data_IF_160243875150
#
_entry.id   IF_160243875150
#
_cell.length_a   1.000
_cell.length_b   1.000
_cell.length_c   1.000
_cell.angle_alpha   90.00
_cell.angle_beta   90.00
_cell.angle_gamma   90.00
#
_symmetry.space_group_name_H-M   'P 1'
#
loop_
_entity.id
_entity.type
_entity.pdbx_description
1 polymer ?
#
# COMPACT_ATOMS: atom_id res chain seq x y z
N UNK A 1 26.14 -1.93 14.53
CA UNK A 1 24.76 -2.57 13.64
C UNK A 1 23.54 -2.78 14.88
N UNK A 2 24.54 -4.00 15.71
CA UNK A 2 23.26 -4.78 16.69
C UNK A 2 22.82 -3.54 17.81
N UNK A 3 23.60 -2.78 18.46
CA UNK A 3 23.10 -1.69 19.32
C UNK A 3 21.75 -1.13 18.57
N UNK A 4 22.09 -0.18 17.50
CA UNK A 4 21.29 0.33 16.47
C UNK A 4 19.33 -0.11 16.45
N UNK A 5 19.86 -1.37 16.30
CA UNK A 5 19.12 -2.68 15.51
C UNK A 5 18.26 -2.50 17.00
N UNK A 6 18.64 -2.94 17.86
CA UNK A 6 18.34 -3.18 19.55
C UNK A 6 17.27 -1.99 20.08
N UNK A 7 17.37 -0.74 19.25
CA UNK A 7 17.28 0.95 19.66
C UNK A 7 15.75 0.48 18.70
N UNK A 8 15.43 -0.46 17.61
CA UNK A 8 14.59 0.16 16.97
C UNK A 8 13.36 -0.98 17.50
N UNK A 9 12.05 -0.07 17.55
CA UNK A 9 10.78 -0.35 18.14
C UNK A 9 10.07 -0.35 16.93
N UNK A 10 10.20 -1.32 16.27
CA UNK A 10 9.45 -1.81 14.81
C UNK A 10 9.06 -3.60 15.45
N UNK A 11 7.39 -2.96 15.23
CA UNK A 11 6.35 -4.00 15.32
C UNK A 11 6.82 -5.27 14.30
N UNK A 12 6.82 -5.08 13.16
CA UNK A 12 6.85 -6.11 11.71
C UNK A 12 8.35 -5.30 11.41
N UNK A 13 9.34 -6.31 12.01
CA UNK A 13 10.79 -5.48 11.41
C UNK A 13 11.10 -6.57 10.06
N UNK A 14 10.43 -5.38 8.68
CA UNK A 14 11.39 -5.86 7.57
C UNK A 14 12.59 -5.96 7.36
N UNK A 15 13.31 -6.98 7.64
CA UNK A 15 14.89 -7.21 8.10
C UNK A 15 15.58 -6.72 6.94
N UNK A 16 15.62 -7.12 5.62
CA UNK A 16 15.70 -6.91 4.44
C UNK A 16 15.87 -5.78 4.19
N UNK A 17 14.52 -4.87 4.24
CA UNK A 17 15.14 -3.28 3.98
C UNK A 17 15.59 -2.36 5.30
N UNK A 18 15.71 -2.95 6.71
CA UNK A 18 15.87 -2.46 7.41
C UNK A 18 17.40 -2.65 7.56
N UNK A 19 17.97 -3.68 7.31
CA UNK A 19 19.32 -3.48 6.90
C UNK A 19 20.00 -2.36 5.50
N UNK A 20 19.42 -2.64 5.08
CA UNK A 20 19.26 -1.41 3.58
C UNK A 20 19.19 -0.05 3.84
N UNK A 21 18.68 0.16 4.65
CA UNK A 21 18.66 1.95 5.92
C UNK A 21 19.79 2.08 5.77
N UNK A 22 20.18 1.16 7.09
CA UNK A 22 21.45 1.60 8.20
C UNK A 22 22.28 2.22 7.44
N UNK A 23 22.80 1.77 6.49
CA UNK A 23 24.05 2.22 5.55
C UNK A 23 25.00 2.18 5.84
N UNK A 24 25.48 1.46 6.50
CA UNK A 24 26.65 1.08 6.79
C UNK A 24 27.65 0.44 5.60
N UNK A 25 29.27 0.06 6.16
CA UNK A 25 29.53 -0.75 5.11
C UNK A 25 29.38 -2.32 4.86
N UNK A 26 28.72 -3.04 3.30
CA UNK A 26 28.56 -3.92 3.08
C UNK A 26 29.64 -4.56 2.21
N UNK A 27 29.61 -5.91 2.81
CA UNK A 27 30.33 -6.49 1.64
C UNK A 27 29.11 -7.03 0.92
N UNK A 28 29.24 -7.52 -0.26
CA UNK A 28 28.36 -8.57 -1.40
C UNK A 28 29.24 -9.57 -1.40
N UNK A 29 28.77 -10.91 -0.98
CA UNK A 29 29.33 -12.28 -1.59
C UNK A 29 28.69 -12.95 -2.43
N UNK A 30 28.30 -12.97 -3.84
CA UNK A 30 28.02 -13.43 -4.69
C UNK A 30 27.73 -14.96 -4.38
N UNK A 31 26.80 -15.63 -4.62
CA UNK A 31 27.23 -17.15 -4.04
C UNK A 31 25.57 -17.94 -4.97
N UNK A 32 25.87 -18.95 -5.66
CA UNK A 32 25.19 -19.56 -6.33
C UNK A 32 24.13 -20.70 -5.21
N UNK A 33 22.73 -20.20 -5.20
CA UNK A 33 21.87 -21.07 -4.93
C UNK A 33 22.25 -22.68 -4.81
N UNK A 34 22.17 -23.59 -4.72
CA UNK A 34 21.63 -24.50 -4.79
C UNK A 34 20.16 -24.91 -5.09
N UNK A 35 19.37 -25.51 -6.31
CA UNK A 35 18.21 -26.25 -6.02
C UNK A 35 17.84 -27.08 -4.54
N UNK A 36 16.56 -26.44 -3.91
CA UNK A 36 16.09 -27.26 -2.75
C UNK A 36 16.26 -28.85 -3.17
N UNK A 37 16.34 -29.47 -2.14
CA UNK A 37 16.75 -31.41 -3.03
C UNK A 37 15.36 -31.71 -1.80
N UNK A 38 14.65 -31.30 -0.72
CA UNK A 38 13.44 -31.68 -0.54
C UNK A 38 13.15 -30.95 0.26
N UNK A 39 11.43 -30.92 0.68
CA UNK A 39 10.60 -30.27 1.09
C UNK A 39 10.11 -28.91 0.60
N UNK A 40 8.65 -28.48 0.97
CA UNK A 40 7.92 -27.58 0.12
C UNK A 40 8.54 -26.33 0.69
N UNK A 41 8.07 -25.29 -0.64
CA UNK A 41 8.45 -23.75 0.04
C UNK A 41 7.78 -23.36 1.15
N UNK A 42 8.20 -22.62 1.94
CA UNK A 42 6.82 -22.00 2.67
C UNK A 42 6.78 -20.78 2.08
N UNK A 43 7.61 -20.12 0.96
CA UNK A 43 7.12 -18.68 0.50
C UNK A 43 5.97 -19.11 -0.39
N UNK A 44 4.89 -18.51 -0.30
CA UNK A 44 3.66 -18.84 -1.22
C UNK A 44 3.62 -17.51 -1.63
N UNK A 45 2.70 -17.39 -2.54
CA UNK A 45 2.36 -15.67 -3.69
C UNK A 45 1.89 -15.13 -2.55
N UNK A 46 1.11 -15.72 -1.38
CA UNK A 46 0.18 -14.40 -0.57
C UNK A 46 1.72 -14.01 0.78
N UNK A 47 2.15 -14.85 0.79
CA UNK A 47 3.41 -14.33 1.83
C UNK A 47 4.55 -13.37 0.99
N UNK A 48 5.43 -13.53 -0.16
CA UNK A 48 5.22 -12.50 -0.91
C UNK A 48 4.96 -11.54 -1.17
N UNK A 49 3.80 -12.09 -1.66
CA UNK A 49 2.82 -10.41 -1.41
C UNK A 49 2.96 -9.55 -0.49
N UNK A 50 2.84 -10.33 0.68
CA UNK A 50 2.23 -9.73 2.39
C UNK A 50 3.48 -8.95 2.55
N UNK A 51 4.85 -9.42 2.22
CA UNK A 51 6.43 -9.03 2.52
C UNK A 51 6.60 -7.65 1.60
N UNK A 52 6.01 -8.05 0.04
CA UNK A 52 6.31 -6.87 -0.59
C UNK A 52 5.26 -5.42 -0.22
N UNK A 53 4.43 -5.47 -0.05
CA UNK A 53 3.21 -4.82 0.57
C UNK A 53 3.98 -3.94 2.08
N UNK A 54 4.27 -4.91 2.72
CA UNK A 54 5.32 -4.20 4.18
C UNK A 54 6.16 -3.27 3.50
N UNK A 55 7.00 -4.12 2.89
CA UNK A 55 8.43 -3.34 2.29
C UNK A 55 8.10 -1.86 1.84
N UNK A 56 6.98 -1.84 0.76
CA UNK A 56 6.30 -0.86 0.43
C UNK A 56 5.73 0.64 1.30
N UNK A 57 4.93 0.12 2.47
CA UNK A 57 4.37 0.81 2.80
C UNK A 57 5.34 1.33 4.64
N UNK A 58 6.01 0.32 4.42
CA UNK A 58 7.27 0.98 5.79
C UNK A 58 7.85 2.05 5.47
N UNK A 59 8.67 1.67 3.87
CA UNK A 59 9.82 2.78 3.51
C UNK A 59 9.25 3.66 2.19
N UNK A 60 8.15 3.72 2.06
CA UNK A 60 7.78 4.07 0.94
C UNK A 60 6.55 4.82 0.89
N UNK A 61 6.52 6.67 0.52
CA UNK A 61 5.11 7.15 0.50
C UNK A 61 4.92 7.51 -1.02
N UNK A 62 5.40 6.43 -2.02
CA UNK A 62 4.99 6.61 -3.70
C UNK A 62 3.44 5.90 -3.59
N UNK A 63 2.69 5.04 -3.08
CA UNK A 63 2.15 4.63 -3.16
C UNK A 63 0.67 5.42 -2.94
N UNK A 64 0.71 6.45 -1.86
CA UNK A 64 -0.34 7.11 -1.83
C UNK A 64 0.18 8.34 -2.32
N UNK A 65 1.50 9.03 -2.81
CA UNK A 65 1.45 9.73 -3.57
C UNK A 65 0.85 9.68 -5.07
N UNK A 66 0.71 8.38 -5.41
CA UNK A 66 0.47 8.27 -7.01
C UNK A 66 -1.08 8.10 -6.95
N UNK A 67 -1.73 7.60 -5.68
CA UNK A 67 -3.06 6.87 -5.28
C UNK A 67 -3.76 8.91 -5.53
N UNK A 68 -3.21 10.28 -4.73
CA UNK A 68 -3.48 11.53 -4.75
C UNK A 68 -3.44 11.80 -6.24
N UNK A 69 -2.38 11.61 -6.89
CA UNK A 69 -2.14 12.14 -8.20
C UNK A 69 -3.36 11.43 -9.18
N UNK A 70 -3.81 10.38 -9.14
CA UNK A 70 -4.75 9.69 -9.98
C UNK A 70 -6.06 10.56 -9.47
N UNK A 71 -6.43 10.49 -8.43
CA UNK A 71 -7.87 11.34 -8.05
C UNK A 71 -7.83 12.49 -8.19
N UNK A 72 -6.73 13.40 -8.00
CA UNK A 72 -6.56 14.59 -8.74
C UNK A 72 -7.10 14.62 -10.65
N UNK A 73 -6.13 13.84 -11.04
CA UNK A 73 -6.36 13.77 -12.54
C UNK A 73 -7.71 13.25 -12.97
N UNK A 74 -8.73 12.26 -12.18
CA UNK A 74 -9.41 12.08 -12.33
C UNK A 74 -10.37 13.02 -11.61
N UNK A 75 -10.36 13.85 -10.90
CA UNK A 75 -11.35 15.01 -10.84
C UNK A 75 -11.10 16.26 -11.98
N UNK A 76 -9.93 16.31 -12.03
CA UNK A 76 -10.22 17.63 -13.22
C UNK A 76 -10.92 17.00 -14.76
N UNK A 77 -10.76 15.51 -14.88
CA UNK A 77 -11.89 15.08 -16.10
C UNK A 77 -13.20 14.86 -15.87
N UNK A 78 -13.19 14.54 -15.03
CA UNK A 78 -14.72 14.40 -14.08
C UNK A 78 -15.18 16.17 -14.03
N UNK A 79 -14.27 17.24 -13.98
CA UNK A 79 -14.91 18.28 -14.03
C UNK A 79 -15.00 18.91 -15.51
N UNK A 80 -14.04 17.95 -16.61
CA UNK A 80 -14.27 18.91 -17.57
C UNK A 80 -15.36 17.88 -18.47
N UNK A 81 -15.65 16.95 -18.03
CA UNK A 81 -16.89 16.15 -18.56
C UNK A 81 -18.25 16.64 -17.97
N UNK A 82 -17.95 17.29 -17.06
CA UNK A 82 -19.44 17.55 -16.17
C UNK A 82 -19.80 19.41 -17.35
N UNK A 83 -18.66 19.96 -17.37
CA UNK A 83 -19.02 21.34 -17.98
C UNK A 83 -19.20 20.84 -19.38
N UNK A 84 -18.48 19.93 -20.15
CA UNK A 84 -19.29 19.49 -21.21
C UNK A 84 -20.47 19.09 -21.29
N UNK A 85 -21.26 18.80 -20.36
CA UNK A 85 -22.57 17.95 -20.01
C UNK A 85 -23.34 18.84 -20.00
N UNK A 86 -22.85 20.40 -19.06
CA UNK A 86 -23.48 21.63 -18.93
C UNK A 86 -23.46 22.49 -20.15
N UNK A 87 -22.62 22.29 -20.87
CA UNK A 87 -23.21 23.57 -22.57
C UNK A 87 -23.87 22.70 -23.29
N UNK A 88 -23.89 21.40 -23.33
CA UNK A 88 -24.11 20.85 -24.41
C UNK A 88 -26.07 20.42 -23.71
N UNK A 89 -26.28 20.64 -22.51
CA UNK A 89 -27.49 21.16 -22.22
C UNK A 89 -28.26 22.19 -21.82
N UNK A 90 -27.54 23.16 -22.49
CA UNK A 90 -28.10 24.56 -22.37
C UNK A 90 -28.48 24.38 -23.41
N UNK A 91 -27.43 24.09 -25.20
CA UNK A 91 -27.53 24.52 -25.95
C UNK A 91 -28.59 23.61 -26.47
N UNK A 92 -29.00 22.30 -26.37
CA UNK A 92 -29.77 21.44 -26.72
C UNK A 92 -31.12 21.24 -25.70
N UNK A 93 -31.49 22.17 -24.81
CA UNK A 93 -32.48 22.32 -23.71
C UNK A 93 -33.42 21.22 -24.19
N UNK A 94 -34.08 20.74 -25.43
CA UNK A 94 -35.61 19.97 -26.05
C UNK A 94 -35.21 18.91 -26.07
N UNK A 95 -34.13 18.57 -26.76
CA UNK A 95 -33.35 17.31 -27.11
C UNK A 95 -32.54 16.60 -26.23
N UNK A 96 -32.22 16.73 -24.82
CA UNK A 96 -31.24 16.19 -24.44
C UNK A 96 -31.65 15.64 -23.39
N UNK A 97 -32.61 14.30 -23.45
CA UNK A 97 -33.06 13.49 -21.96
C UNK A 97 -31.55 12.42 -21.60
N UNK A 98 -31.27 12.80 -20.30
CA UNK A 98 -30.56 12.49 -19.26
C UNK A 98 -30.53 10.69 -19.41
N UNK A 99 -29.40 9.87 -20.46
CA UNK A 99 -29.86 9.05 -19.84
C UNK A 99 -29.65 8.03 -18.61
N UNK A 100 -30.89 7.38 -17.70
CA UNK A 100 -30.56 6.71 -16.28
C UNK A 100 -29.27 5.57 -16.55
N UNK A 101 -29.17 4.88 -18.11
CA UNK A 101 -27.88 4.05 -17.60
C UNK A 101 -26.68 4.73 -17.87
N UNK A 102 -26.42 5.74 -18.61
CA UNK A 102 -24.56 6.39 -17.96
C UNK A 102 -24.64 6.65 -16.75
N UNK A 103 -25.92 7.25 -16.15
CA UNK A 103 -25.99 7.82 -14.36
C UNK A 103 -25.54 6.64 -13.50
N UNK A 104 -26.02 5.44 -13.84
CA UNK A 104 -26.25 4.28 -12.88
C UNK A 104 -24.75 3.55 -12.88
N UNK A 105 -23.89 3.63 -14.38
CA UNK A 105 -22.75 3.17 -14.72
C UNK A 105 -21.88 4.28 -13.93
N UNK A 106 -21.49 5.85 -14.24
CA UNK A 106 -20.94 6.67 -13.70
C UNK A 106 -20.96 6.74 -12.01
N UNK A 107 -22.23 5.98 -11.31
CA UNK A 107 -22.29 6.00 -9.86
C UNK A 107 -21.46 4.73 -9.33
N UNK A 108 -21.88 3.48 -10.26
CA UNK A 108 -20.95 2.62 -9.66
C UNK A 108 -19.78 3.01 -9.84
N UNK A 109 -19.25 3.04 -11.03
CA UNK A 109 -17.94 3.64 -11.24
C UNK A 109 -16.63 4.60 -10.07
N UNK A 110 -17.50 5.47 -10.21
CA UNK A 110 -17.39 6.19 -8.57
C UNK A 110 -17.35 6.15 -7.54
N UNK A 111 -18.38 4.57 -7.18
CA UNK A 111 -18.15 4.13 -6.07
C UNK A 111 -16.91 3.51 -6.17
N UNK A 112 -16.66 2.65 -7.36
CA UNK A 112 -15.72 1.30 -6.95
C UNK A 112 -14.32 2.10 -6.75
N UNK A 113 -14.17 3.20 -7.49
CA UNK A 113 -12.61 4.36 -7.10
C UNK A 113 -12.61 4.66 -6.08
N UNK A 114 -13.41 5.01 -5.24
CA UNK A 114 -13.70 5.37 -4.02
C UNK A 114 -13.61 4.58 -2.72
N UNK A 115 -14.10 3.36 -2.80
CA UNK A 115 -13.70 1.80 -2.07
C UNK A 115 -12.17 1.31 -2.34
N UNK A 116 -12.01 1.66 -3.57
CA UNK A 116 -10.39 1.50 -3.84
C UNK A 116 -9.17 2.00 -3.06
N UNK A 117 -9.63 3.39 -3.04
CA UNK A 117 -8.86 4.28 -2.27
C UNK A 117 -8.74 4.21 -0.52
N UNK A 118 -10.16 4.10 -0.39
CA UNK A 118 -10.29 3.76 0.90
C UNK A 118 -9.79 2.75 1.92
N UNK A 119 -9.59 1.35 0.60
CA UNK A 119 -8.65 0.39 1.17
C UNK A 119 -7.59 0.42 1.08
N UNK A 120 -6.92 1.41 0.25
CA UNK A 120 -5.48 1.77 0.25
C UNK A 120 -5.22 2.46 1.57
N UNK A 121 -6.20 3.23 2.22
CA UNK A 121 -5.80 4.05 3.35
C UNK A 121 -6.05 3.07 4.47
N UNK A 122 -7.07 2.08 4.65
CA UNK A 122 -6.98 1.25 5.22
C UNK A 122 -5.86 0.75 5.82
N UNK A 123 -5.16 0.42 4.80
CA UNK A 123 -3.57 -0.42 4.91
C UNK A 123 -2.65 0.73 5.66
N UNK A 124 -2.59 1.61 5.33
CA UNK A 124 -1.56 2.79 6.03
C UNK A 124 -2.24 3.08 7.74
N UNK A 125 -3.54 3.19 7.66
CA UNK A 125 -3.83 3.26 8.59
C UNK A 125 -3.56 2.29 10.05
N UNK A 126 -4.43 0.78 9.41
CA UNK A 126 -3.89 -0.27 9.77
C UNK A 126 -2.00 -0.40 10.62
N UNK A 127 -1.32 0.47 9.45
CA UNK A 127 0.19 -0.05 9.92
C UNK A 127 0.50 0.95 11.07
N UNK A 128 -0.13 1.95 10.39
CA UNK A 128 0.40 3.19 12.08
C UNK A 128 -0.51 2.71 13.24
N UNK A 129 -1.41 2.21 13.31
CA UNK A 129 -2.21 1.69 14.10
C UNK A 129 -1.35 0.42 15.13
N UNK A 130 -0.69 -0.10 14.36
CA UNK A 130 0.54 -1.35 14.60
C UNK A 130 1.48 -0.67 15.38
N UNK A 131 2.27 -0.10 14.83
CA UNK A 131 3.51 1.15 15.27
C UNK A 131 2.77 1.47 16.79
N UNK A 132 1.39 2.47 16.74
CA UNK A 132 1.20 3.28 18.18
C UNK A 132 1.10 2.71 19.44
N UNK A 133 0.65 1.21 18.96
CA UNK A 133 0.37 0.06 20.08
C UNK A 133 1.63 -0.12 20.60
N UNK A 134 2.94 0.17 20.18
CA UNK A 134 3.97 -0.63 20.67
C UNK A 134 4.27 -1.52 21.54
N UNK A 135 3.08 -2.69 21.32
CA UNK A 135 3.20 -4.09 21.88
C UNK A 135 4.63 -4.48 22.15
N UNK A 136 5.08 -4.96 23.28
CA UNK A 136 6.77 -5.96 22.97
C UNK A 136 6.47 -7.20 21.98
N UNK A 137 7.19 -7.05 21.65
CA UNK A 137 7.62 -8.16 20.50
C UNK A 137 7.47 -9.58 21.15
N UNK A 138 8.18 -10.20 22.26
CA UNK A 138 8.38 -11.48 23.01
C UNK A 138 8.51 -10.85 24.23
N UNK A 139 7.58 -11.51 25.19
CA UNK A 139 7.31 -11.72 26.42
C UNK A 139 7.96 -13.08 26.89
N UNK A 140 9.26 -12.85 27.86
CA UNK A 140 10.40 -13.71 28.23
C UNK A 140 9.26 -14.65 29.09
N UNK A 141 9.24 -15.73 29.11
CA UNK A 141 8.50 -16.77 30.03
C UNK A 141 9.76 -17.00 31.15
N UNK A 142 10.45 -17.14 30.79
CA UNK A 142 11.83 -17.57 32.34
C UNK A 142 13.26 -17.51 31.44
N UNK A 143 13.99 -16.94 31.84
CA UNK A 143 15.46 -16.84 31.97
C UNK A 143 15.98 -17.38 32.44
N UNK A 144 17.36 -18.69 31.89
CA UNK A 144 17.87 -19.84 32.31
C UNK A 144 19.62 -19.57 32.19
N UNK A 145 20.57 -19.39 32.99
CA UNK A 145 21.56 -19.27 32.91
C UNK A 145 22.18 -17.48 32.60
N UNK A 146 21.04 -16.64 32.97
CA UNK A 146 21.50 -15.39 33.04
C UNK A 146 21.73 -14.84 34.44
#
# INVERSE_FOLDING_TARGET
IIEILRNLNDPYPYFRGLIAEIGFEKAIIEYVQPKRKKGKTKNNFYTLYDTAMLGLTSYSKVPLRLATLCGFIMSIVSLLVALGYFIYKILFWQRFSLGIAPLIIGLFFFSSVQLFFLGLLGEYIGAIYTQVLNRPLVIEKERINF
#
